data_IF_539852774107
#
_entry.id   IF_539852774107
#
_cell.length_a   1.000
_cell.length_b   1.000
_cell.length_c   1.000
_cell.angle_alpha   90.00
_cell.angle_beta   90.00
_cell.angle_gamma   90.00
#
_symmetry.space_group_name_H-M   'P 1'
#
loop_
_entity.id
_entity.type
_entity.pdbx_description
1 polymer ?
#
# COMPACT_ATOMS: atom_id res chain seq x y z
N UNK A 1 -48.00 -43.82 -27.48
CA UNK A 1 -46.99 -43.67 -26.09
C UNK A 1 -45.69 -44.06 -26.77
N UNK A 2 -44.76 -43.44 -26.41
CA UNK A 2 -42.71 -43.89 -26.93
C UNK A 2 -42.61 -43.12 -28.04
N UNK A 3 -42.26 -42.17 -27.92
CA UNK A 3 -41.47 -41.66 -29.38
C UNK A 3 -39.91 -42.04 -29.31
N UNK A 4 -39.31 -42.61 -29.87
CA UNK A 4 -37.84 -42.50 -29.81
C UNK A 4 -37.18 -41.98 -31.01
N UNK A 5 -36.09 -41.48 -30.61
CA UNK A 5 -35.38 -40.66 -31.14
C UNK A 5 -33.97 -41.02 -30.96
N UNK A 6 -32.76 -41.38 -31.58
CA UNK A 6 -31.79 -41.72 -31.71
C UNK A 6 -30.77 -40.61 -31.94
N UNK A 7 -29.48 -40.07 -31.05
CA UNK A 7 -28.64 -39.71 -30.72
C UNK A 7 -28.41 -39.82 -31.84
N UNK A 8 -28.21 -37.78 -32.62
CA UNK A 8 -27.31 -37.80 -33.65
C UNK A 8 -26.37 -37.15 -33.42
N UNK A 9 -25.14 -38.42 -33.72
CA UNK A 9 -23.59 -37.35 -33.77
C UNK A 9 -23.23 -36.46 -35.25
N UNK A 10 -23.20 -35.33 -34.30
CA UNK A 10 -23.02 -34.33 -35.80
C UNK A 10 -21.59 -34.48 -36.21
N UNK A 11 -20.45 -35.42 -36.64
CA UNK A 11 -19.63 -35.04 -37.17
C UNK A 11 -19.32 -33.74 -37.80
N UNK A 12 -18.38 -32.89 -37.07
CA UNK A 12 -17.72 -31.26 -37.36
C UNK A 12 -16.20 -31.95 -36.57
N UNK A 13 -15.55 -31.99 -38.16
CA UNK A 13 -13.88 -31.99 -37.88
C UNK A 13 -13.36 -30.70 -36.55
N UNK A 14 -13.31 -31.06 -35.61
CA UNK A 14 -12.05 -30.67 -34.58
C UNK A 14 -10.93 -30.28 -34.96
N UNK A 15 -10.88 -29.01 -35.70
CA UNK A 15 -9.44 -28.61 -36.27
C UNK A 15 -8.94 -28.17 -34.04
N UNK A 16 -7.85 -29.03 -34.20
CA UNK A 16 -7.54 -28.30 -32.72
C UNK A 16 -6.78 -27.29 -33.20
N UNK A 17 -7.12 -25.96 -32.85
CA UNK A 17 -6.64 -24.50 -32.72
C UNK A 17 -4.79 -24.98 -32.37
N UNK A 18 -4.05 -24.54 -33.13
CA UNK A 18 -2.41 -24.21 -33.05
C UNK A 18 -2.44 -23.23 -32.15
N UNK A 19 -1.79 -23.38 -30.96
CA UNK A 19 -0.95 -22.76 -30.17
C UNK A 19 -0.71 -21.57 -30.37
N UNK A 20 -0.29 -20.04 -30.22
CA UNK A 20 -0.07 -19.03 -30.88
C UNK A 20 2.11 -19.44 -30.23
N UNK A 21 1.84 -18.30 -31.83
CA UNK A 21 3.67 -18.57 -31.90
C UNK A 21 4.28 -18.11 -30.91
N UNK A 22 5.53 -18.30 -30.73
CA UNK A 22 6.18 -17.88 -29.30
C UNK A 22 6.86 -16.43 -29.19
N UNK A 23 6.55 -15.48 -29.00
CA UNK A 23 6.76 -13.90 -28.84
C UNK A 23 8.32 -13.43 -28.62
N UNK A 24 9.14 -14.54 -28.33
CA UNK A 24 10.77 -14.59 -28.06
C UNK A 24 11.71 -14.08 -28.95
N UNK A 25 10.76 -13.83 -30.41
CA UNK A 25 11.55 -12.85 -30.85
C UNK A 25 11.87 -11.20 -31.48
N UNK A 26 11.42 -10.92 -30.08
CA UNK A 26 11.15 -9.00 -29.87
C UNK A 26 11.32 -8.60 -29.01
N UNK A 27 12.40 -9.01 -28.26
CA UNK A 27 13.03 -8.63 -26.96
C UNK A 27 14.22 -8.22 -27.62
N UNK A 28 14.56 -6.99 -28.44
CA UNK A 28 16.50 -6.63 -28.73
C UNK A 28 15.51 -4.86 -28.05
N UNK A 29 15.54 -4.40 -27.01
CA UNK A 29 15.46 -3.52 -26.32
C UNK A 29 15.56 -3.31 -24.39
N UNK A 30 16.87 -3.80 -24.45
CA UNK A 30 17.06 -3.87 -23.30
C UNK A 30 17.71 -2.25 -22.64
N UNK A 31 17.05 -1.71 -22.14
CA UNK A 31 17.26 -0.73 -21.26
C UNK A 31 18.21 -0.67 -20.40
N UNK A 32 19.85 -1.16 -20.59
CA UNK A 32 20.71 -0.64 -19.73
C UNK A 32 20.62 0.25 -19.01
N UNK A 33 20.02 0.31 -17.65
CA UNK A 33 20.03 1.04 -16.51
C UNK A 33 21.13 0.98 -15.52
N UNK A 34 22.69 0.79 -16.49
CA UNK A 34 23.82 0.96 -15.19
C UNK A 34 25.14 1.04 -16.24
N UNK A 35 25.01 2.60 -16.56
CA UNK A 35 26.61 3.47 -17.37
C UNK A 35 26.37 4.21 -16.18
N UNK A 36 27.80 4.90 -15.37
CA UNK A 36 27.48 6.21 -14.88
C UNK A 36 28.11 7.03 -16.15
N UNK A 37 27.78 8.26 -15.85
CA UNK A 37 28.42 9.66 -17.14
C UNK A 37 29.55 9.84 -16.75
N UNK A 38 29.70 9.96 -17.98
CA UNK A 38 31.40 10.89 -18.34
C UNK A 38 31.89 11.82 -17.61
N UNK A 39 32.60 12.17 -16.97
CA UNK A 39 33.34 12.75 -15.70
C UNK A 39 34.17 14.00 -16.78
N UNK A 40 33.41 15.17 -17.22
CA UNK A 40 34.18 16.50 -17.75
C UNK A 40 35.28 17.35 -17.12
N UNK A 41 36.39 17.37 -17.48
CA UNK A 41 37.28 18.08 -16.31
C UNK A 41 36.92 19.76 -16.61
N UNK A 42 36.47 20.01 -15.11
CA UNK A 42 35.82 21.60 -14.77
C UNK A 42 36.83 22.41 -14.49
N UNK A 43 36.85 22.88 -15.93
CA UNK A 43 37.62 24.62 -15.55
C UNK A 43 37.38 25.67 -14.82
N UNK A 44 38.21 25.79 -13.57
CA UNK A 44 37.85 26.74 -12.88
C UNK A 44 38.54 27.73 -12.88
N UNK A 45 37.73 28.65 -13.42
CA UNK A 45 37.84 30.31 -13.30
C UNK A 45 37.97 31.05 -11.88
N UNK A 46 38.74 31.22 -11.82
CA UNK A 46 39.32 31.84 -10.67
C UNK A 46 39.12 33.81 -11.03
N UNK A 47 38.50 34.49 -10.65
CA UNK A 47 39.09 35.95 -10.25
C UNK A 47 40.04 36.39 -9.24
N UNK A 48 40.44 37.41 -9.58
CA UNK A 48 41.72 37.70 -9.09
C UNK A 48 41.51 38.52 -7.66
N UNK A 49 42.31 38.39 -6.19
CA UNK A 49 42.93 39.08 -5.43
C UNK A 49 42.13 40.77 -4.92
N UNK A 50 41.70 40.47 -2.95
CA UNK A 50 42.12 41.39 -2.36
C UNK A 50 41.98 41.17 -1.09
N UNK A 51 43.26 41.09 -0.66
CA UNK A 51 43.50 41.60 0.93
C UNK A 51 43.13 42.41 1.68
N UNK A 52 42.16 41.79 2.32
CA UNK A 52 42.16 43.15 3.65
C UNK A 52 42.28 42.10 4.96
N UNK A 53 43.46 43.00 6.03
CA UNK A 53 43.62 42.30 7.18
C UNK A 53 42.82 42.46 8.21
N UNK A 54 41.78 42.01 9.16
CA UNK A 54 41.62 42.40 10.51
C UNK A 54 41.02 41.07 11.01
N UNK A 55 41.98 41.35 12.40
CA UNK A 55 41.92 40.78 13.61
C UNK A 55 40.57 40.40 14.54
N UNK A 56 40.45 39.83 15.04
CA UNK A 56 39.59 39.00 16.20
C UNK A 56 38.55 38.04 15.85
N UNK A 57 37.55 37.86 17.22
CA UNK A 57 37.45 36.14 17.10
C UNK A 57 35.76 35.55 16.91
N UNK A 58 36.03 34.28 16.04
CA UNK A 58 34.89 34.07 15.98
C UNK A 58 34.85 32.85 15.15
N UNK A 59 34.47 32.11 15.73
CA UNK A 59 35.07 30.27 15.43
C UNK A 59 33.43 29.96 14.28
N UNK A 60 34.54 29.49 13.03
CA UNK A 60 33.62 28.76 12.33
C UNK A 60 33.07 27.63 12.76
N UNK A 61 32.03 27.22 12.57
CA UNK A 61 31.55 25.40 13.31
C UNK A 61 31.57 25.06 11.98
N UNK A 62 32.57 23.98 12.01
CA UNK A 62 33.19 22.64 11.09
C UNK A 62 34.18 21.93 11.31
N UNK A 63 34.12 20.96 12.04
CA UNK A 63 35.37 19.75 12.08
C UNK A 63 35.36 19.14 11.30
N UNK A 64 35.93 18.87 9.64
CA UNK A 64 35.93 17.80 8.80
C UNK A 64 36.24 16.62 9.44
N UNK A 65 35.68 15.60 9.41
CA UNK A 65 35.58 14.08 9.77
C UNK A 65 37.03 13.69 9.78
N UNK A 66 37.68 13.48 11.28
CA UNK A 66 39.35 12.80 11.02
C UNK A 66 38.78 11.52 11.23
N UNK A 67 39.42 10.59 9.50
CA UNK A 67 39.30 9.15 9.47
C UNK A 67 40.64 9.12 10.93
N UNK A 68 39.52 8.20 11.90
CA UNK A 68 40.55 7.65 12.39
C UNK A 68 41.35 6.24 12.34
N UNK A 69 42.81 6.36 12.53
CA UNK A 69 43.72 5.35 11.75
C UNK A 69 43.16 3.77 12.76
N UNK A 70 42.65 2.74 11.75
CA UNK A 70 42.65 1.33 12.34
C UNK A 70 43.84 1.10 12.77
N UNK A 71 43.57 0.72 14.57
CA UNK A 71 44.96 0.44 14.87
C UNK A 71 44.55 -1.50 14.91
N UNK A 72 45.63 -2.27 14.76
CA UNK A 72 45.69 -3.85 14.36
C UNK A 72 45.18 -4.45 15.22
N UNK A 73 43.31 -5.28 15.02
CA UNK A 73 43.18 -5.79 16.22
C UNK A 73 41.70 -6.34 16.25
N UNK A 74 40.97 -5.48 15.22
CA UNK A 74 39.31 -5.48 15.39
C UNK A 74 39.11 -7.02 14.67
N UNK A 75 38.69 -7.67 15.40
CA UNK A 75 37.42 -8.76 15.42
C UNK A 75 36.48 -8.63 14.84
N UNK A 76 35.82 -8.91 13.32
CA UNK A 76 34.29 -9.11 12.59
C UNK A 76 33.76 -8.74 13.84
N UNK A 77 32.96 -7.92 14.06
CA UNK A 77 31.71 -7.27 14.44
C UNK A 77 30.78 -8.52 13.66
N UNK A 78 30.48 -8.81 15.05
CA UNK A 78 28.79 -9.53 14.71
C UNK A 78 27.89 -8.86 14.28
N UNK A 79 27.05 -9.09 13.49
CA UNK A 79 25.84 -8.40 13.09
C UNK A 79 24.86 -8.08 14.48
N UNK A 80 24.79 -9.06 15.20
CA UNK A 80 24.23 -9.03 16.57
C UNK A 80 24.30 -8.45 17.71
N UNK A 81 25.34 -7.44 17.69
CA UNK A 81 25.39 -6.23 18.74
C UNK A 81 25.32 -5.29 18.57
N UNK A 82 24.04 -5.15 17.58
CA UNK A 82 23.53 -3.44 17.27
C UNK A 82 22.95 -2.79 18.29
N UNK A 83 23.33 -2.53 19.25
CA UNK A 83 22.21 -1.56 19.96
C UNK A 83 22.19 -0.20 19.19
N UNK A 84 20.86 0.31 19.14
CA UNK A 84 20.75 2.03 18.93
C UNK A 84 20.06 2.27 17.69
N UNK A 85 18.90 2.25 17.75
CA UNK A 85 18.56 3.43 17.35
C UNK A 85 18.05 2.82 15.55
N UNK A 86 17.46 2.00 15.57
CA UNK A 86 16.96 1.62 14.20
C UNK A 86 16.06 2.25 13.49
N UNK A 87 16.23 3.38 12.90
CA UNK A 87 15.29 4.03 12.31
C UNK A 87 14.46 3.26 11.97
N UNK A 88 12.77 3.10 12.51
CA UNK A 88 11.79 2.33 11.80
C UNK A 88 10.98 3.08 10.44
N UNK A 89 11.61 2.77 9.73
CA UNK A 89 11.11 3.91 8.24
C UNK A 89 9.55 3.61 8.28
N UNK A 90 9.27 5.18 8.15
CA UNK A 90 7.85 5.06 8.23
C UNK A 90 6.80 4.21 7.55
N UNK A 91 6.10 3.39 7.83
CA UNK A 91 5.06 2.31 6.70
C UNK A 91 4.05 2.98 6.56
N UNK A 92 3.93 3.10 5.48
CA UNK A 92 2.40 3.81 5.32
C UNK A 92 1.41 1.81 5.70
N UNK A 93 0.23 2.17 6.52
CA UNK A 93 -0.34 1.47 6.90
C UNK A 93 -1.60 1.40 5.53
N UNK A 94 -2.30 0.08 5.88
CA UNK A 94 -3.42 0.32 4.79
C UNK A 94 -4.64 0.44 5.77
N UNK A 95 -5.87 1.77 4.63
CA UNK A 95 -6.96 2.23 6.09
C UNK A 95 -7.73 2.26 4.67
N UNK A 96 -8.79 1.60 5.83
CA UNK A 96 -10.37 1.63 5.17
C UNK A 96 -10.84 2.86 5.79
N UNK A 97 -10.93 3.70 4.97
CA UNK A 97 -11.54 5.23 5.64
C UNK A 97 -12.79 5.66 5.09
N UNK A 98 -13.78 5.50 5.59
CA UNK A 98 -15.49 5.56 5.29
C UNK A 98 -15.77 7.40 5.25
N UNK A 99 -14.60 8.41 5.89
CA UNK A 99 -14.89 9.71 5.92
C UNK A 99 -14.91 10.31 5.01
N UNK A 100 -14.07 9.75 3.67
CA UNK A 100 -13.95 10.46 2.48
C UNK A 100 -15.73 10.27 2.06
N UNK A 101 -15.85 8.95 1.73
CA UNK A 101 -17.10 8.76 1.27
C UNK A 101 -18.28 9.39 2.18
N UNK A 102 -18.22 9.73 3.37
CA UNK A 102 -19.35 10.07 4.25
C UNK A 102 -19.05 11.99 3.95
N UNK A 103 -18.12 12.85 3.28
CA UNK A 103 -17.87 13.92 2.56
C UNK A 103 -18.62 14.14 1.40
N UNK A 104 -18.10 12.76 0.63
CA UNK A 104 -18.84 13.64 -0.87
C UNK A 104 -20.09 13.22 -0.66
N UNK A 105 -20.63 12.21 0.08
CA UNK A 105 -22.64 12.22 0.29
C UNK A 105 -23.24 13.39 0.52
N UNK A 106 -22.30 14.06 1.81
CA UNK A 106 -22.67 15.28 2.81
C UNK A 106 -22.63 16.25 1.04
N UNK A 107 -21.44 16.99 0.40
CA UNK A 107 -21.47 17.44 -0.76
C UNK A 107 -22.37 17.25 -2.06
N UNK A 108 -22.63 16.05 -2.25
CA UNK A 108 -23.43 15.86 -3.08
C UNK A 108 -25.37 15.95 -3.01
N UNK A 109 -25.31 15.78 -1.86
CA UNK A 109 -26.82 15.92 -1.11
C UNK A 109 -27.58 17.23 -1.18
N UNK A 110 -26.55 18.23 -1.27
CA UNK A 110 -27.26 19.59 -1.52
C UNK A 110 -27.72 19.79 -2.85
N UNK A 111 -27.34 19.19 -3.81
CA UNK A 111 -27.59 19.09 -5.35
C UNK A 111 -28.43 18.01 -5.75
N UNK A 112 -28.42 16.61 -5.49
CA UNK A 112 -28.73 15.29 -5.29
C UNK A 112 -29.91 15.31 -4.91
N UNK A 113 -31.57 15.02 -5.42
CA UNK A 113 -32.65 15.21 -4.95
C UNK A 113 -32.73 13.77 -5.09
N UNK A 114 -32.13 12.89 -5.98
CA UNK A 114 -32.43 11.52 -5.86
C UNK A 114 -31.60 10.88 -6.16
N UNK A 115 -31.37 9.46 -6.60
CA UNK A 115 -30.25 9.04 -7.56
C UNK A 115 -30.11 8.78 -8.93
N UNK A 116 -31.37 9.76 -9.86
CA UNK A 116 -31.28 9.74 -11.14
C UNK A 116 -30.42 11.34 -10.94
N UNK A 117 -29.97 12.02 -10.40
CA UNK A 117 -29.10 13.59 -10.17
C UNK A 117 -27.83 13.05 -10.24
N UNK A 118 -27.36 11.76 -9.54
CA UNK A 118 -26.45 11.09 -9.19
C UNK A 118 -25.29 10.66 -10.66
N UNK A 119 -24.18 11.39 -10.91
CA UNK A 119 -22.96 10.71 -11.43
C UNK A 119 -23.08 9.51 -11.05
N UNK A 120 -22.90 8.53 -12.57
CA UNK A 120 -21.97 6.99 -12.91
C UNK A 120 -20.63 7.11 -12.67
N UNK A 121 -20.40 6.54 -11.07
CA UNK A 121 -19.05 6.19 -11.27
C UNK A 121 -18.39 5.02 -12.24
N UNK A 122 -16.94 5.80 -13.19
CA UNK A 122 -16.66 5.12 -14.06
C UNK A 122 -15.69 3.77 -13.22
N UNK A 123 -15.41 3.07 -14.11
CA UNK A 123 -14.79 1.39 -13.10
C UNK A 123 -13.13 1.92 -13.45
N UNK A 124 -13.00 2.70 -13.08
CA UNK A 124 -11.19 3.51 -13.23
C UNK A 124 -10.98 3.73 -11.51
N UNK A 125 -9.23 3.50 -11.11
CA UNK A 125 -8.97 3.87 -9.61
C UNK A 125 -9.38 5.41 -9.47
N UNK A 126 -8.91 6.09 -10.47
CA UNK A 126 -9.15 7.59 -10.22
C UNK A 126 -10.09 7.64 -9.82
N UNK A 127 -11.80 7.16 -9.49
CA UNK A 127 -12.82 7.33 -9.31
C UNK A 127 -13.15 6.83 -8.02
N UNK A 128 -12.04 6.60 -6.92
CA UNK A 128 -12.25 5.89 -5.98
C UNK A 128 -12.70 7.18 -5.02
N UNK A 129 -12.24 8.38 -5.19
CA UNK A 129 -12.60 9.34 -3.85
C UNK A 129 -14.47 10.08 -4.21
N UNK A 130 -14.75 9.45 -5.62
CA UNK A 130 -16.07 9.98 -5.74
C UNK A 130 -17.04 9.07 -5.34
N UNK A 131 -16.81 7.83 -4.66
CA UNK A 131 -17.60 6.73 -4.18
C UNK A 131 -18.51 7.11 -2.98
N UNK A 132 -19.14 7.38 -2.74
CA UNK A 132 -20.21 7.50 -1.62
C UNK A 132 -20.61 5.97 -0.54
N UNK A 133 -20.84 6.35 0.56
CA UNK A 133 -21.20 4.70 1.29
C UNK A 133 -22.33 4.01 0.54
N UNK A 134 -22.58 3.26 0.94
CA UNK A 134 -23.80 2.17 1.10
C UNK A 134 -25.08 3.10 1.09
N UNK A 135 -25.75 3.91 1.71
CA UNK A 135 -26.80 4.19 2.18
C UNK A 135 -26.95 5.34 1.01
N UNK A 136 -25.55 5.88 0.32
CA UNK A 136 -26.09 6.67 -0.87
C UNK A 136 -27.08 5.81 -1.94
N UNK A 137 -27.04 4.65 -2.18
CA UNK A 137 -27.10 3.87 -3.37
C UNK A 137 -28.09 2.73 -3.17
N UNK A 138 -29.35 3.35 -2.42
CA UNK A 138 -30.44 2.21 -1.96
C UNK A 138 -30.88 2.23 -3.39
N UNK A 139 -30.96 2.26 -4.35
CA UNK A 139 -30.89 1.62 -6.00
C UNK A 139 -30.22 0.79 -6.29
N UNK A 140 -28.78 0.48 -6.10
CA UNK A 140 -28.47 -0.50 -6.62
C UNK A 140 -27.32 -0.97 -5.04
N UNK A 141 -27.87 -1.59 -4.59
CA UNK A 141 -27.12 -2.50 -3.48
C UNK A 141 -25.66 -3.56 -3.74
N UNK A 142 -25.69 -3.66 -4.79
CA UNK A 142 -24.41 -4.24 -5.15
C UNK A 142 -23.19 -3.70 -4.94
N UNK A 143 -22.83 -2.13 -4.45
CA UNK A 143 -21.82 -1.33 -3.66
C UNK A 143 -21.64 -2.11 -2.23
N UNK A 144 -22.57 -2.70 -1.82
CA UNK A 144 -22.24 -2.52 -0.55
C UNK A 144 -21.42 -4.89 -0.48
N UNK A 145 -21.53 -4.92 -1.63
CA UNK A 145 -20.69 -6.78 -2.00
C UNK A 145 -19.04 -6.66 -1.47
N UNK A 146 -18.76 -6.99 0.01
CA UNK A 146 -17.17 -6.98 0.16
C UNK A 146 -16.46 -7.81 -0.01
N UNK A 147 -16.27 -8.34 -1.76
CA UNK A 147 -15.40 -9.24 -2.20
C UNK A 147 -13.46 -8.59 -1.90
N UNK A 148 -13.45 -7.43 -1.56
CA UNK A 148 -11.80 -7.12 -1.88
C UNK A 148 -11.05 -7.34 -0.45
N UNK A 149 -10.71 -7.92 -0.30
CA UNK A 149 -9.56 -8.56 0.87
C UNK A 149 -8.91 -7.23 1.68
N UNK A 150 -8.48 -6.78 2.86
CA UNK A 150 -7.99 -5.71 3.26
C UNK A 150 -7.12 -5.98 4.16
N UNK A 151 -6.96 -7.38 5.62
CA UNK A 151 -6.13 -7.79 6.07
C UNK A 151 -6.64 -8.52 6.32
N UNK A 152 -5.17 -9.57 6.99
CA UNK A 152 -5.93 -10.08 8.37
C UNK A 152 -5.07 -10.11 9.52
N UNK A 153 -5.81 -9.90 10.37
CA UNK A 153 -5.19 -9.78 11.95
C UNK A 153 -5.23 -10.90 12.76
N UNK A 154 -3.98 -11.50 13.66
CA UNK A 154 -3.98 -12.33 14.26
C UNK A 154 -3.58 -11.55 15.38
N UNK A 155 -3.90 -12.26 16.69
CA UNK A 155 -2.99 -12.37 17.99
C UNK A 155 -1.52 -13.13 18.29
N UNK A 156 -1.14 -12.76 19.11
CA UNK A 156 0.19 -13.33 18.82
C UNK A 156 -0.04 -15.26 19.41
N UNK A 157 -1.07 -14.98 20.46
CA UNK A 157 -1.53 -16.60 20.99
C UNK A 157 -2.71 -16.76 20.28
N UNK A 158 -2.65 -17.45 19.32
CA UNK A 158 -4.05 -17.96 18.01
C UNK A 158 -4.93 -19.02 18.95
N UNK A 159 -5.91 -18.37 18.89
CA UNK A 159 -7.30 -19.18 19.83
C UNK A 159 -8.36 -18.79 18.37
N UNK A 160 -8.84 -20.07 18.47
CA UNK A 160 -10.58 -20.02 17.88
C UNK A 160 -11.25 -19.11 17.88
N UNK A 161 -11.78 -18.02 17.44
CA UNK A 161 -12.83 -17.07 17.21
C UNK A 161 -14.48 -17.32 17.40
N UNK A 162 -14.86 -17.34 18.07
CA UNK A 162 -16.17 -17.64 17.95
C UNK A 162 -17.22 -16.27 17.50
N UNK A 163 -16.77 -15.23 18.11
CA UNK A 163 -17.82 -14.30 17.88
C UNK A 163 -17.19 -12.67 17.11
N UNK A 164 -17.93 -11.89 16.91
CA UNK A 164 -17.26 -10.64 16.35
C UNK A 164 -18.25 -9.46 16.07
N UNK A 165 -18.17 -8.35 16.65
CA UNK A 165 -18.76 -6.86 16.30
C UNK A 165 -18.93 -5.85 16.46
N UNK A 166 -18.38 -5.09 15.90
CA UNK A 166 -18.63 -3.94 16.12
C UNK A 166 -19.29 -3.22 16.95
N UNK A 167 -18.52 -2.07 17.74
CA UNK A 167 -19.26 -0.77 18.66
C UNK A 167 -19.76 -0.16 17.84
N UNK A 168 -21.00 0.48 18.44
CA UNK A 168 -22.09 1.05 17.51
C UNK A 168 -21.18 2.25 17.13
N UNK A 169 -20.54 3.10 17.48
CA UNK A 169 -19.65 3.71 16.68
C UNK A 169 -18.82 3.63 15.29
N UNK A 170 -18.46 2.11 15.40
CA UNK A 170 -18.11 1.68 14.37
C UNK A 170 -16.38 2.04 14.92
N UNK A 171 -16.21 2.75 15.68
CA UNK A 171 -14.43 3.05 15.96
C UNK A 171 -13.35 1.66 16.63
N UNK A 172 -14.11 0.77 16.49
CA UNK A 172 -13.88 -0.19 17.53
C UNK A 172 -14.33 -1.86 16.47
N UNK A 173 -13.37 -2.87 16.06
CA UNK A 173 -14.02 -4.27 16.00
C UNK A 173 -13.55 -5.04 17.24
N UNK A 174 -14.38 -6.03 18.04
CA UNK A 174 -14.11 -6.61 19.39
C UNK A 174 -14.33 -8.07 18.68
N UNK A 175 -13.65 -9.18 18.92
CA UNK A 175 -13.74 -10.18 18.69
C UNK A 175 -13.52 -11.11 19.96
N UNK A 176 -14.55 -11.99 20.49
CA UNK A 176 -14.12 -12.95 21.27
C UNK A 176 -13.87 -14.80 21.30
N UNK A 177 -12.60 -14.98 21.71
CA UNK A 177 -12.08 -16.38 21.58
C UNK A 177 -12.56 -17.34 22.15
N UNK A 178 -12.38 -18.41 21.99
CA UNK A 178 -12.29 -20.02 22.84
C UNK A 178 -11.53 -19.35 24.71
N UNK A 179 -10.69 -18.35 24.78
CA UNK A 179 -9.96 -18.69 25.74
C UNK A 179 -10.96 -17.55 26.95
N UNK A 180 -11.96 -17.21 26.08
CA UNK A 180 -12.81 -15.87 26.92
C UNK A 180 -12.37 -14.67 26.78
N UNK A 181 -11.01 -14.65 26.24
CA UNK A 181 -10.38 -12.88 26.09
C UNK A 181 -11.44 -12.69 24.61
N UNK A 182 -11.13 -11.03 24.96
CA UNK A 182 -11.45 -9.98 24.03
C UNK A 182 -10.40 -9.01 23.59
N UNK A 183 -10.38 -8.96 22.26
CA UNK A 183 -9.61 -8.57 21.59
C UNK A 183 -10.00 -7.28 20.55
N UNK A 184 -9.45 -6.37 20.93
CA UNK A 184 -10.31 -5.10 20.70
C UNK A 184 -9.24 -4.41 19.23
N UNK A 185 -9.79 -4.41 18.28
CA UNK A 185 -8.69 -3.73 16.72
C UNK A 185 -9.78 -2.05 16.48
N UNK A 186 -8.56 -1.42 15.80
CA UNK A 186 -9.12 -0.08 15.38
C UNK A 186 -9.91 -0.35 14.30
N UNK A 187 -11.50 0.12 13.82
CA UNK A 187 -11.93 -0.23 12.97
C UNK A 187 -11.56 0.60 11.72
N UNK A 188 -10.36 1.32 11.46
CA UNK A 188 -9.90 2.22 9.89
C UNK A 188 -8.79 1.37 9.47
N UNK A 189 -7.87 0.73 10.92
CA UNK A 189 -6.51 0.04 10.27
C UNK A 189 -6.19 -1.05 10.34
N UNK A 190 -7.48 -2.04 11.28
CA UNK A 190 -7.35 -3.11 12.01
C UNK A 190 -6.12 -3.59 12.48
N UNK A 191 -5.59 -2.04 13.47
CA UNK A 191 -4.47 -2.86 14.32
C UNK A 191 -4.74 -2.95 15.61
N UNK A 192 -4.11 -4.10 16.39
CA UNK A 192 -4.25 -4.41 17.70
C UNK A 192 -4.12 -3.52 18.20
N UNK A 193 -5.45 -3.03 19.22
CA UNK A 193 -5.33 -1.79 20.51
C UNK A 193 -5.52 -2.48 21.68
N UNK A 194 -6.44 -3.62 21.96
CA UNK A 194 -6.32 -4.52 23.59
C UNK A 194 -6.33 -5.54 23.51
N UNK A 195 -6.19 -6.47 24.60
CA UNK A 195 -7.18 -7.78 24.80
C UNK A 195 -7.71 -7.52 26.49
N UNK A 196 -8.96 -7.64 26.62
CA UNK A 196 -9.87 -8.00 27.83
C UNK A 196 -9.77 -9.04 28.26
N UNK A 197 -9.69 -9.59 29.87
CA UNK A 197 -10.04 -10.97 30.20
C UNK A 197 -10.34 -11.05 31.39
#
# INVERSE_FOLDING_TARGET
MKNGWKAVTNDRNMEFSQPPPDLTSMANHHNNFSVPPPVQPNQIHRPPGQMYNANKPGQPFFRPFVNFNRGPGALPMTQDDFDGKRLRKSVMRKTVDYNAAIIKALENRIWQRDFRDRRALQPESIYAPEMMPPPSYMDNPTNAVTTRFVKTATNKMRCPIFTLAWTPEGRRLVTGASSGEFTLWNGLTFNFETILQ
#
